data_IF_293774111448
#
_entry.id   IF_293774111448
#
_cell.length_a   1.000
_cell.length_b   1.000
_cell.length_c   1.000
_cell.angle_alpha   90.00
_cell.angle_beta   90.00
_cell.angle_gamma   90.00
#
_symmetry.space_group_name_H-M   'P 1'
#
loop_
_entity.id
_entity.type
_entity.pdbx_description
1 polymer ?
#
# COMPACT_ATOMS: atom_id res chain seq x y z
N UNK A 1 -5.48 8.23 3.51
CA UNK A 1 -5.40 7.79 4.65
C UNK A 1 -3.91 7.37 5.33
N UNK A 2 -2.98 7.11 5.86
CA UNK A 2 -1.75 6.53 6.48
C UNK A 2 -2.62 4.98 6.72
N UNK A 3 -1.77 3.90 5.93
CA UNK A 3 -1.92 2.43 6.16
C UNK A 3 -0.82 1.84 6.54
N UNK A 4 -0.07 1.84 7.77
CA UNK A 4 1.20 1.14 7.84
C UNK A 4 1.43 0.34 7.81
N UNK A 5 2.67 -0.56 6.67
CA UNK A 5 2.42 -2.10 6.19
C UNK A 5 3.81 -2.73 7.07
N UNK A 6 4.66 -2.10 7.49
CA UNK A 6 5.48 -2.67 8.07
C UNK A 6 5.11 -3.08 9.70
N UNK A 7 5.65 -4.30 9.81
CA UNK A 7 5.69 -4.99 11.10
C UNK A 7 6.05 -3.81 12.10
N UNK A 8 7.09 -3.58 11.89
CA UNK A 8 7.67 -2.20 12.71
C UNK A 8 6.20 -1.50 13.44
N UNK A 9 5.86 -0.77 12.55
CA UNK A 9 4.88 0.02 12.09
C UNK A 9 3.54 -0.60 13.69
N UNK A 10 3.08 -1.68 12.84
CA UNK A 10 2.13 -2.28 13.23
C UNK A 10 1.54 -2.66 14.27
N UNK A 11 3.28 -3.35 15.27
CA UNK A 11 3.31 -3.51 16.24
C UNK A 11 3.87 -3.14 17.44
N UNK A 12 4.74 -1.93 16.84
CA UNK A 12 5.28 -1.43 17.96
C UNK A 12 4.90 0.17 18.07
N UNK A 13 4.60 1.16 16.61
CA UNK A 13 4.22 1.99 16.86
C UNK A 13 3.02 2.18 16.97
N UNK A 14 1.78 1.30 16.26
CA UNK A 14 0.79 1.61 16.18
C UNK A 14 -0.33 0.44 17.37
N UNK A 15 0.55 -0.36 17.91
CA UNK A 15 -0.06 -1.41 19.13
C UNK A 15 -0.87 -2.46 18.82
N UNK A 16 -0.95 -3.04 17.64
CA UNK A 16 -2.02 -3.91 17.21
C UNK A 16 -1.63 -5.13 17.99
N UNK A 17 -2.66 -6.09 18.30
CA UNK A 17 -1.86 -7.64 18.73
C UNK A 17 -1.97 -8.32 17.65
N UNK A 18 -2.50 -8.46 16.31
CA UNK A 18 -2.12 -8.75 14.97
C UNK A 18 -2.56 -8.22 14.15
N UNK A 19 -1.78 -8.92 12.59
CA UNK A 19 -1.59 -7.99 11.10
C UNK A 19 -3.39 -8.33 10.93
N UNK A 20 -4.02 -9.05 11.34
CA UNK A 20 -5.24 -9.40 11.09
C UNK A 20 -6.60 -7.80 11.58
N UNK A 21 -5.72 -7.61 13.03
CA UNK A 21 -7.09 -6.71 13.72
C UNK A 21 -6.41 -5.07 12.48
N UNK A 22 -5.29 -4.97 12.39
CA UNK A 22 -4.67 -3.35 11.68
C UNK A 22 -5.33 -3.43 10.52
N UNK A 23 -5.37 -4.50 9.49
CA UNK A 23 -6.35 -4.66 8.79
C UNK A 23 -7.89 -4.18 8.70
N UNK A 24 -8.46 -4.80 9.46
CA UNK A 24 -9.54 -4.41 9.76
C UNK A 24 -10.11 -3.29 10.24
N UNK A 25 -9.08 -2.64 11.09
CA UNK A 25 -8.93 -1.71 11.18
C UNK A 25 -9.04 -0.10 10.35
N UNK A 26 -8.34 -0.36 9.59
CA UNK A 26 -7.52 0.10 8.00
C UNK A 26 -9.65 -0.03 7.15
N UNK A 27 -9.73 -0.99 7.08
CA UNK A 27 -10.98 -1.16 5.95
C UNK A 27 -12.06 -0.39 7.19
N UNK A 28 -12.47 -0.32 7.96
CA UNK A 28 -13.10 0.36 9.19
C UNK A 28 -13.30 2.12 8.59
N UNK A 29 -12.22 2.40 8.14
CA UNK A 29 -11.94 3.57 7.71
C UNK A 29 -12.36 3.92 6.41
N UNK A 30 -11.81 2.95 5.42
CA UNK A 30 -12.07 2.99 3.88
C UNK A 30 -13.66 2.91 4.11
N UNK A 31 -14.78 2.32 4.48
CA UNK A 31 -16.08 1.76 4.88
C UNK A 31 -16.83 3.27 5.40
N UNK A 32 -15.82 3.65 6.38
CA UNK A 32 -16.62 4.98 6.59
C UNK A 32 -16.45 6.25 5.74
N UNK A 33 -15.70 6.12 4.56
CA UNK A 33 -14.65 7.41 3.85
C UNK A 33 -16.30 7.04 2.61
N UNK A 34 -16.50 5.43 2.51
CA UNK A 34 -17.63 5.56 1.43
C UNK A 34 -19.04 5.77 1.83
N UNK A 35 -19.10 5.39 3.27
CA UNK A 35 -20.58 6.44 3.39
C UNK A 35 -20.50 7.82 3.48
N UNK A 36 -19.39 8.06 3.48
CA UNK A 36 -19.78 9.65 3.68
C UNK A 36 -19.25 10.20 2.06
N UNK A 37 -18.77 9.54 1.07
CA UNK A 37 -19.26 10.08 -0.38
C UNK A 37 -17.75 10.66 -0.22
N UNK A 38 -16.81 9.79 0.36
CA UNK A 38 -14.97 10.72 0.36
C UNK A 38 -14.57 9.77 -0.79
N UNK A 39 -13.68 9.80 -1.27
CA UNK A 39 -13.18 8.92 -2.23
C UNK A 39 -11.61 8.32 -1.53
N UNK A 40 -11.78 6.98 -1.10
CA UNK A 40 -10.27 7.36 -0.04
C UNK A 40 -9.02 6.85 -0.79
N UNK A 41 -7.71 7.50 -0.31
CA UNK A 41 -6.91 7.13 -0.48
C UNK A 41 -6.10 6.31 -0.05
N UNK A 42 -5.40 5.31 0.35
CA UNK A 42 -4.70 4.53 0.91
C UNK A 42 -3.12 4.66 0.45
N UNK A 43 -2.39 5.43 2.04
CA UNK A 43 -0.79 5.54 1.69
C UNK A 43 -0.37 4.39 2.15
N UNK A 44 0.27 2.83 1.74
CA UNK A 44 1.13 1.74 1.82
C UNK A 44 2.62 2.63 2.67
N UNK A 45 2.10 2.70 3.65
CA UNK A 45 3.55 3.46 4.12
C UNK A 45 4.52 2.33 4.61
N UNK A 46 5.90 2.59 4.61
CA UNK A 46 6.83 1.84 4.51
C UNK A 46 6.73 0.38 3.78
N UNK A 47 5.96 0.39 3.07
CA UNK A 47 6.05 -0.49 2.37
C UNK A 47 7.08 -1.42 1.74
N UNK A 48 8.53 -0.54 1.49
CA UNK A 48 9.59 -1.35 1.42
C UNK A 48 10.91 -1.85 2.85
N UNK A 49 10.03 -1.85 3.37
CA UNK A 49 10.40 -2.57 4.75
C UNK A 49 9.21 -3.89 5.35
N UNK A 50 7.97 -3.81 4.11
CA UNK A 50 6.79 -4.14 4.42
C UNK A 50 7.05 -6.02 4.48
N UNK A 51 6.24 -6.97 4.90
CA UNK A 51 5.94 -8.15 4.27
C UNK A 51 4.82 -8.10 3.58
N UNK A 52 5.67 -8.09 2.21
CA UNK A 52 4.41 -7.86 0.68
C UNK A 52 3.59 -9.17 0.63
N UNK A 53 4.24 -10.60 0.80
CA UNK A 53 3.29 -11.56 0.63
C UNK A 53 2.39 -11.55 1.66
N UNK A 54 2.57 -11.71 2.68
CA UNK A 54 1.99 -11.74 3.99
C UNK A 54 0.90 -10.50 4.24
N UNK A 55 1.41 -9.85 4.57
CA UNK A 55 0.14 -8.49 4.56
C UNK A 55 -0.42 -7.43 3.60
N UNK A 56 0.55 -6.71 2.92
CA UNK A 56 0.61 -5.80 1.40
C UNK A 56 -0.68 -6.69 0.67
N UNK A 57 -0.01 -7.96 0.16
CA UNK A 57 -1.12 -8.40 -1.45
C UNK A 57 -2.56 -8.82 -0.66
N UNK A 58 -2.75 -9.38 0.35
CA UNK A 58 -4.17 -9.76 0.61
C UNK A 58 -4.78 -8.11 1.53
N UNK A 59 -4.20 -7.33 1.71
CA UNK A 59 -4.60 -5.84 2.11
C UNK A 59 -4.97 -5.42 1.32
N UNK A 60 -4.72 -5.19 0.02
CA UNK A 60 -4.54 -4.23 -1.43
C UNK A 60 -5.70 -5.80 -2.37
N UNK A 61 -5.89 -6.44 -1.83
CA UNK A 61 -6.67 -7.77 -2.39
C UNK A 61 -8.41 -7.28 -2.08
N UNK A 62 -8.31 -6.86 -0.86
CA UNK A 62 -9.10 -6.45 -0.11
C UNK A 62 -10.22 -5.34 -0.34
N UNK A 63 -9.16 -4.08 -0.35
CA UNK A 63 -9.33 -2.79 -0.77
C UNK A 63 -9.80 -2.81 -2.45
N UNK A 64 -9.34 -3.85 -2.95
CA UNK A 64 -10.37 -3.83 -4.01
C UNK A 64 -11.74 -4.45 -4.72
N UNK A 65 -11.58 -5.85 -3.60
CA UNK A 65 -13.02 -5.99 -3.23
C UNK A 65 -13.94 -5.00 -2.96
N UNK A 66 -13.63 -4.22 -2.02
CA UNK A 66 -13.85 -3.10 -1.52
C UNK A 66 -14.92 -2.63 -2.62
N UNK A 67 -13.72 -2.34 -3.22
CA UNK A 67 -14.30 -0.87 -4.19
C UNK A 67 -15.21 -1.29 -5.54
N UNK A 68 -15.50 -2.67 -5.81
CA UNK A 68 -16.40 -3.07 -6.17
C UNK A 68 -17.56 -2.90 -5.85
N UNK A 69 -17.97 -2.81 -4.91
CA UNK A 69 -19.17 -2.20 -4.03
C UNK A 69 -19.60 -0.51 -4.48
N UNK A 70 -18.48 0.16 -4.92
CA UNK A 70 -18.77 1.65 -5.33
C UNK A 70 -18.61 1.80 -6.68
N UNK A 71 -19.49 2.80 -7.16
CA UNK A 71 -18.90 3.67 -8.77
C UNK A 71 -17.45 4.01 -8.23
N UNK A 72 -16.85 3.71 -9.70
CA UNK A 72 -15.69 3.92 -10.01
C UNK A 72 -14.57 5.18 -9.88
N UNK A 73 -15.39 6.20 -10.00
CA UNK A 73 -14.94 7.27 -9.15
C UNK A 73 -14.47 7.49 -7.85
N UNK A 74 -15.34 6.52 -6.98
CA UNK A 74 -15.08 6.35 -5.58
C UNK A 74 -14.04 5.29 -5.02
N UNK A 75 -13.59 4.51 -5.88
CA UNK A 75 -12.66 3.35 -5.78
C UNK A 75 -11.65 4.09 -5.01
N UNK A 76 -10.78 3.01 -4.27
CA UNK A 76 -10.00 3.28 -3.36
C UNK A 76 -8.78 3.53 -4.50
N UNK A 77 -7.97 4.59 -4.28
CA UNK A 77 -6.67 4.63 -4.67
C UNK A 77 -5.45 4.37 -3.65
N UNK A 78 -3.91 3.67 -4.58
CA UNK A 78 -3.33 3.05 -3.54
C UNK A 78 -1.99 4.12 -3.91
N UNK A 79 -1.41 4.40 -3.05
CA UNK A 79 0.16 5.27 -3.15
C UNK A 79 0.79 4.35 -2.34
N UNK A 80 1.64 3.81 -3.10
CA UNK A 80 3.19 3.22 -2.77
C UNK A 80 4.22 4.13 -2.54
N UNK A 81 4.35 3.90 -0.65
CA UNK A 81 5.36 4.84 -0.07
C UNK A 81 6.85 4.18 0.17
N UNK A 82 7.80 4.76 -0.19
CA UNK A 82 9.04 4.34 -0.06
C UNK A 82 9.53 5.42 1.08
N UNK A 83 9.00 5.12 2.23
CA UNK A 83 9.15 5.83 3.47
C UNK A 83 10.51 6.09 4.39
N UNK A 84 11.47 4.97 3.80
CA UNK A 84 12.79 4.97 4.38
C UNK A 84 14.07 5.50 3.30
N UNK A 85 13.02 5.37 1.98
CA UNK A 85 14.40 5.43 0.68
C UNK A 85 15.06 4.28 0.67
N UNK A 86 14.63 2.61 0.54
CA UNK A 86 15.15 1.49 0.19
C UNK A 86 14.88 0.87 -0.86
N UNK A 87 13.63 1.65 -1.81
CA UNK A 87 13.18 1.21 -2.69
C UNK A 87 14.76 1.11 -4.17
N UNK A 88 14.63 0.23 -4.55
CA UNK A 88 15.53 -0.49 -5.44
C UNK A 88 14.51 -0.63 -7.18
N UNK A 89 15.35 -0.16 -8.07
CA UNK A 89 14.32 -0.57 -9.87
C UNK A 89 15.43 -1.48 -10.38
N UNK A 90 16.68 -2.00 -9.75
CA UNK A 90 17.25 -3.39 -10.17
C UNK A 90 16.22 -4.37 -10.58
N UNK A 91 16.60 -4.98 -11.60
CA UNK A 91 15.87 -6.32 -11.73
C UNK A 91 16.08 -7.33 -10.85
N UNK A 92 17.08 -7.79 -10.51
CA UNK A 92 17.70 -8.85 -9.20
C UNK A 92 17.16 -8.76 -8.19
N UNK A 93 16.46 -7.69 -7.77
CA UNK A 93 16.27 -6.80 -6.07
C UNK A 93 15.19 -7.52 -5.46
N UNK A 94 15.36 -8.21 -4.43
CA UNK A 94 13.95 -8.83 -4.13
C UNK A 94 13.38 -7.98 -3.51
N UNK A 95 12.38 -8.13 -2.84
CA UNK A 95 10.84 -7.95 -2.23
C UNK A 95 11.34 -7.96 -0.50
N UNK A 96 10.70 -6.58 -0.26
CA UNK A 96 10.42 -5.69 -0.08
C UNK A 96 10.92 -4.36 -1.17
N UNK A 97 12.37 -4.56 -1.33
CA UNK A 97 12.99 -3.41 -1.88
C UNK A 97 12.91 -3.00 -3.23
N UNK A 98 12.59 -4.47 -3.83
CA UNK A 98 11.69 -3.68 -5.37
C UNK A 98 10.52 -3.33 -5.75
N UNK A 99 10.98 -2.04 -6.06
CA UNK A 99 9.83 -0.97 -6.57
C UNK A 99 9.22 -1.72 -7.94
N UNK A 100 9.96 -2.17 -9.06
CA UNK A 100 9.19 -3.03 -9.75
C UNK A 100 8.59 -4.11 -9.61
N UNK A 101 9.07 -4.72 -8.68
CA UNK A 101 8.07 -6.22 -8.34
C UNK A 101 7.22 -5.55 -7.90
N UNK A 102 7.37 -4.69 -6.72
CA UNK A 102 5.98 -4.27 -6.08
C UNK A 102 4.43 -3.76 -6.80
N UNK A 103 4.94 -3.12 -7.79
CA UNK A 103 4.33 -2.26 -8.89
C UNK A 103 3.69 -3.41 -9.80
N UNK A 104 4.18 -4.63 -10.63
CA UNK A 104 3.50 -5.77 -11.19
C UNK A 104 2.86 -6.20 -9.76
N UNK A 105 3.41 -6.55 -9.16
CA UNK A 105 2.36 -7.63 -7.95
C UNK A 105 1.01 -6.71 -8.20
N UNK A 106 0.96 -5.59 -7.44
CA UNK A 106 -0.13 -4.75 -7.25
C UNK A 106 -0.87 -5.11 -8.23
N UNK A 107 -0.46 -4.73 -9.49
CA UNK A 107 -1.12 -4.68 -10.83
C UNK A 107 -2.09 -6.11 -11.21
N UNK A 108 -0.69 -7.33 -11.22
CA UNK A 108 -1.26 -8.35 -12.06
C UNK A 108 -1.96 -9.18 -11.17
N UNK A 109 -1.61 -9.30 -9.52
CA UNK A 109 -2.46 -10.24 -8.76
C UNK A 109 -3.35 -9.61 -8.15
N UNK A 110 -3.70 -8.27 -7.25
CA UNK A 110 -4.24 -8.00 -7.14
C UNK A 110 -5.40 -7.05 -8.07
N UNK A 111 -4.86 -6.99 -9.20
CA UNK A 111 -5.75 -6.08 -10.41
C UNK A 111 -6.13 -4.41 -9.89
N UNK A 112 -4.90 -3.87 -9.40
CA UNK A 112 -5.29 -2.70 -9.17
C UNK A 112 -4.73 -2.07 -10.67
N UNK A 113 -5.56 -1.25 -11.14
CA UNK A 113 -5.23 -0.49 -12.43
C UNK A 113 -4.15 0.32 -12.17
N UNK A 114 -2.96 1.23 -13.09
CA UNK A 114 -1.98 2.22 -12.75
C UNK A 114 -2.71 3.65 -12.26
N UNK A 115 -4.14 3.98 -13.03
CA UNK A 115 -4.44 5.03 -13.34
C UNK A 115 -4.50 5.17 -11.37
N UNK A 116 -4.92 4.10 -10.33
CA UNK A 116 -5.10 4.12 -9.06
C UNK A 116 -3.92 4.12 -8.58
N UNK A 117 -2.43 3.98 -9.31
CA UNK A 117 -1.75 3.96 -8.79
C UNK A 117 -0.46 4.92 -8.43
N UNK A 118 -0.22 5.77 -7.04
CA UNK A 118 0.52 6.67 -7.07
C UNK A 118 2.20 6.38 -6.35
N UNK A 119 3.37 7.36 -6.39
CA UNK A 119 4.71 6.80 -5.90
C UNK A 119 4.17 8.29 -5.13
N UNK A 120 5.31 7.57 -3.90
CA UNK A 120 6.04 8.67 -2.57
C UNK A 120 7.02 8.10 -2.20
N UNK A 121 8.11 8.99 -2.97
CA UNK A 121 9.67 8.58 -2.53
C UNK A 121 10.14 9.55 -1.54
N UNK A 122 11.36 8.89 -0.76
CA UNK A 122 12.19 9.87 -0.10
C UNK A 122 13.36 9.59 -1.13
N UNK A 123 14.47 10.61 -0.83
CA UNK A 123 15.73 10.65 -1.76
C UNK A 123 16.64 11.11 -0.74
N UNK A 124 16.49 10.26 1.04
CA UNK A 124 17.57 10.61 1.54
C UNK A 124 19.16 9.65 0.93
N UNK A 125 18.45 8.70 -0.08
CA UNK A 125 19.90 7.81 -0.74
C UNK A 125 20.07 7.86 -2.35
N UNK A 126 19.45 9.01 -2.89
CA UNK A 126 19.19 10.20 -4.07
C UNK A 126 18.56 8.82 -5.16
N UNK A 127 17.75 8.08 -4.83
CA UNK A 127 16.80 7.09 -5.74
C UNK A 127 15.27 7.41 -5.70
N UNK A 128 15.18 8.59 -5.42
CA UNK A 128 13.78 9.06 -5.66
C UNK A 128 13.28 9.20 -7.36
N UNK A 129 14.11 10.00 -8.11
CA UNK A 129 14.11 10.10 -9.43
C UNK A 129 14.20 8.66 -10.56
N UNK A 130 14.91 7.51 -9.86
CA UNK A 130 15.32 6.12 -10.87
C UNK A 130 13.73 5.80 -10.46
N UNK A 131 13.62 5.87 -9.06
CA UNK A 131 12.59 4.50 -8.96
C UNK A 131 10.97 5.28 -9.09
N UNK A 132 10.61 6.55 -9.19
CA UNK A 132 9.66 6.94 -9.42
C UNK A 132 8.97 7.41 -11.32
#
# INVERSE_FOLDING_TARGET
MLTSCSDYHIFDKLKFKNRRDCMDSYCEVVDAAFEAGVRPRCHLEDLTRADVEGFVLPFVDRLMRMSEQVPEDMSVKIRICDTMGFGLHYPGVELPRSVPKIIYKLNQECGVPGSRLEWHGHNDFHKVHING
#
